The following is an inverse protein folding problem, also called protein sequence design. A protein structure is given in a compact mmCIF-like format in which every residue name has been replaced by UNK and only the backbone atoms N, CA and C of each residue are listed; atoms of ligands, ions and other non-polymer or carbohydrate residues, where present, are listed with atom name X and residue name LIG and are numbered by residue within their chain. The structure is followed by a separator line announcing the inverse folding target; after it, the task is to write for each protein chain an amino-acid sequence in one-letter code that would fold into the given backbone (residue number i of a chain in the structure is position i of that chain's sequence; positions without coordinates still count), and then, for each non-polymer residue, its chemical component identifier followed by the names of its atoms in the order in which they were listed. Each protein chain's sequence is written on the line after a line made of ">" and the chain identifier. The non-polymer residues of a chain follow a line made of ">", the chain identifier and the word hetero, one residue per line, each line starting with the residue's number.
data_IF_541343705729
#
_entry.id   IF_541343705729
#
_cell.length_a   1.000
_cell.length_b   1.000
_cell.length_c   1.000
_cell.angle_alpha   90.00
_cell.angle_beta   90.00
_cell.angle_gamma   90.00
#
_symmetry.space_group_name_H-M   'P 1'
#
loop_
_entity.id
_entity.type
_entity.pdbx_description
1 polymer ?
#
# COMPACT_ATOMS: atom_id res chain seq x y z
N UNK A 1 -5.18 40.33 -68.68
CA UNK A 1 -5.85 38.87 -68.52
C UNK A 1 -5.34 37.51 -68.53
N UNK A 2 -5.08 37.13 -67.03
CA UNK A 2 -5.06 35.54 -66.50
C UNK A 2 -5.04 34.83 -67.06
N UNK A 3 -4.19 33.80 -68.09
CA UNK A 3 -4.76 32.43 -68.03
C UNK A 3 -4.44 31.44 -67.17
N UNK A 4 -5.85 31.45 -66.83
CA UNK A 4 -5.25 29.77 -65.70
C UNK A 4 -5.26 28.56 -66.43
N UNK A 5 -4.41 28.26 -66.17
CA UNK A 5 -3.50 26.99 -66.52
C UNK A 5 -3.86 25.64 -65.64
N UNK A 6 -5.44 25.16 -65.42
CA UNK A 6 -5.50 24.17 -64.66
C UNK A 6 -5.63 22.84 -65.59
N UNK A 7 -4.74 22.40 -65.46
CA UNK A 7 -4.24 21.07 -66.00
C UNK A 7 -4.72 20.38 -65.46
N UNK A 8 -5.96 19.80 -65.62
CA UNK A 8 -7.07 18.94 -65.29
C UNK A 8 -6.30 17.47 -66.10
N UNK A 9 -5.70 17.32 -66.35
CA UNK A 9 -4.94 16.03 -67.66
C UNK A 9 -3.74 15.30 -65.92
N UNK A 10 -3.55 15.87 -65.47
CA UNK A 10 -2.73 15.75 -64.48
C UNK A 10 -3.19 15.06 -62.76
N UNK A 11 -4.90 15.11 -62.73
CA UNK A 11 -5.43 13.55 -61.48
C UNK A 11 -5.78 12.71 -62.19
N UNK A 12 -5.56 11.59 -61.87
CA UNK A 12 -6.03 9.75 -61.62
C UNK A 12 -7.16 10.06 -62.61
N UNK A 13 -7.38 9.61 -63.62
CA UNK A 13 -8.88 9.52 -64.77
C UNK A 13 -10.09 9.33 -63.81
N UNK A 14 -10.13 9.26 -62.31
CA UNK A 14 -11.14 9.59 -61.49
C UNK A 14 -11.97 10.79 -61.31
N UNK A 15 -13.04 11.35 -61.59
CA UNK A 15 -13.60 12.74 -61.17
C UNK A 15 -13.26 12.59 -59.57
N UNK A 16 -12.45 13.88 -59.71
CA UNK A 16 -12.12 14.64 -58.22
C UNK A 16 -13.36 15.06 -57.13
N UNK A 17 -14.90 14.93 -57.87
CA UNK A 17 -15.79 15.62 -57.39
C UNK A 17 -16.51 14.37 -57.15
N UNK A 18 -16.11 13.48 -57.32
CA UNK A 18 -16.87 12.03 -57.56
C UNK A 18 -16.82 11.40 -55.96
N UNK A 19 -18.04 10.87 -54.99
CA UNK A 19 -17.74 10.43 -54.02
C UNK A 19 -17.17 8.93 -53.94
N UNK A 20 -16.76 8.15 -52.77
CA UNK A 20 -16.14 6.90 -53.05
C UNK A 20 -17.35 5.71 -53.42
N UNK A 21 -17.52 5.07 -53.70
CA UNK A 21 -18.49 4.11 -54.12
C UNK A 21 -18.37 3.29 -52.63
N UNK A 22 -19.86 3.64 -51.80
CA UNK A 22 -20.18 2.80 -51.48
C UNK A 22 -20.30 4.14 -50.15
N UNK A 23 -19.65 5.12 -50.30
CA UNK A 23 -19.51 6.61 -49.58
C UNK A 23 -21.06 6.85 -48.93
N UNK A 24 -22.05 6.69 -49.06
CA UNK A 24 -23.71 7.01 -48.63
C UNK A 24 -24.07 5.64 -48.34
N UNK A 25 -23.94 4.72 -47.94
CA UNK A 25 -24.19 3.26 -47.77
C UNK A 25 -23.77 2.96 -46.19
N UNK A 26 -22.43 3.24 -46.14
CA UNK A 26 -21.80 3.71 -45.13
C UNK A 26 -21.78 4.47 -43.86
N UNK A 27 -22.57 5.67 -44.60
CA UNK A 27 -22.99 7.10 -43.91
C UNK A 27 -23.44 6.90 -43.27
N UNK A 28 -24.52 5.89 -42.63
CA UNK A 28 -25.80 5.60 -41.94
C UNK A 28 -25.28 4.67 -40.81
N UNK A 29 -24.46 3.68 -41.02
CA UNK A 29 -24.03 3.53 -40.04
C UNK A 29 -23.01 3.73 -39.57
N UNK A 30 -21.86 4.44 -39.83
CA UNK A 30 -21.03 5.49 -38.99
C UNK A 30 -21.97 6.78 -38.30
N UNK A 31 -22.83 7.14 -39.19
CA UNK A 31 -23.79 8.09 -37.52
C UNK A 31 -24.20 7.36 -36.97
N UNK A 32 -24.64 6.08 -36.56
CA UNK A 32 -25.52 5.65 -36.08
C UNK A 32 -24.48 5.37 -34.68
N UNK A 33 -23.11 4.94 -35.17
CA UNK A 33 -21.55 4.90 -34.57
C UNK A 33 -21.46 6.04 -33.13
N UNK A 34 -21.74 7.39 -33.69
CA UNK A 34 -21.44 8.41 -33.51
C UNK A 34 -22.85 8.87 -32.70
N UNK A 35 -23.33 8.76 -32.76
CA UNK A 35 -24.88 8.91 -32.09
C UNK A 35 -25.53 8.30 -30.95
N UNK A 36 -24.95 6.85 -30.68
CA UNK A 36 -25.12 6.10 -29.96
C UNK A 36 -24.15 6.06 -28.76
N UNK A 37 -24.87 6.69 -27.48
CA UNK A 37 -24.26 6.90 -26.50
C UNK A 37 -23.44 6.06 -26.31
N UNK A 38 -22.71 5.81 -25.92
CA UNK A 38 -21.17 5.05 -25.25
C UNK A 38 -21.34 4.61 -24.25
N UNK A 39 -21.82 3.78 -23.41
CA UNK A 39 -21.88 3.43 -22.43
C UNK A 39 -20.53 2.73 -21.78
N UNK A 40 -20.25 3.85 -21.11
CA UNK A 40 -18.79 3.52 -19.95
C UNK A 40 -19.20 2.70 -19.21
N UNK A 41 -18.62 1.72 -18.75
CA UNK A 41 -18.50 1.07 -17.55
C UNK A 41 -18.38 1.54 -16.23
N UNK A 42 -18.92 1.25 -15.42
CA UNK A 42 -18.63 1.71 -14.12
C UNK A 42 -16.94 1.57 -13.45
N UNK A 43 -16.66 0.03 -13.98
CA UNK A 43 -15.13 0.01 -14.02
C UNK A 43 -14.01 1.07 -14.83
N UNK A 44 -14.56 1.66 -16.19
CA UNK A 44 -13.47 2.46 -16.85
C UNK A 44 -13.66 3.65 -15.88
N UNK A 45 -14.59 4.19 -15.09
CA UNK A 45 -14.94 5.41 -14.79
C UNK A 45 -13.48 5.46 -13.47
N UNK A 46 -13.39 4.39 -13.03
CA UNK A 46 -11.96 4.22 -11.49
C UNK A 46 -11.03 4.25 -12.17
N UNK A 47 -10.98 3.93 -13.81
CA UNK A 47 -9.25 3.71 -13.95
C UNK A 47 -8.55 4.32 -13.39
N UNK A 48 -8.58 6.17 -13.65
CA UNK A 48 -8.03 7.25 -13.32
C UNK A 48 -7.73 7.42 -11.67
N UNK A 49 -8.02 6.32 -10.71
CA UNK A 49 -7.70 6.38 -9.55
C UNK A 49 -7.52 5.27 -8.93
N UNK A 50 -7.11 4.30 -10.00
CA UNK A 50 -6.33 3.50 -9.32
C UNK A 50 -4.49 3.61 -8.32
N UNK A 51 -3.86 4.67 -9.46
CA UNK A 51 -2.96 5.53 -8.75
C UNK A 51 -2.81 6.24 -7.56
N UNK A 52 -4.22 7.14 -7.38
CA UNK A 52 -4.40 7.40 -6.48
C UNK A 52 -4.73 6.85 -4.97
N UNK A 53 -5.27 5.38 -5.14
CA UNK A 53 -5.39 4.11 -4.55
C UNK A 53 -4.43 3.44 -3.50
N UNK A 54 -3.60 3.56 -4.62
CA UNK A 54 -2.06 3.17 -4.53
C UNK A 54 -1.36 3.84 -3.44
N UNK A 55 -0.91 5.02 -3.87
CA UNK A 55 -0.13 5.94 -2.77
C UNK A 55 -0.85 6.36 -1.47
N UNK A 56 -2.25 6.45 -1.42
CA UNK A 56 -3.09 6.49 -0.35
C UNK A 56 -2.55 4.62 0.71
N UNK A 57 -2.49 3.60 0.03
CA UNK A 57 -2.20 2.92 0.46
C UNK A 57 -0.69 2.70 1.07
N UNK A 58 0.12 2.93 0.28
CA UNK A 58 1.79 2.57 0.54
C UNK A 58 2.04 3.89 1.70
N UNK A 59 1.06 5.19 1.64
CA UNK A 59 1.27 6.03 2.63
C UNK A 59 0.26 5.17 4.45
N UNK A 60 -0.08 4.90 3.97
CA UNK A 60 -1.29 4.29 5.31
C UNK A 60 -0.09 2.95 5.79
N UNK A 61 0.29 1.57 5.08
CA UNK A 61 1.23 0.83 5.67
C UNK A 61 2.52 1.65 6.02
N UNK A 62 3.18 2.92 5.53
CA UNK A 62 4.55 3.18 5.83
C UNK A 62 4.09 3.80 7.21
N UNK A 63 2.91 4.57 7.00
CA UNK A 63 2.74 5.05 8.19
C UNK A 63 2.43 4.46 10.05
N UNK A 64 1.00 3.42 9.49
CA UNK A 64 1.23 2.82 10.29
C UNK A 64 2.43 1.32 11.14
N UNK A 65 3.15 0.96 10.09
CA UNK A 65 4.88 0.82 10.52
C UNK A 65 5.64 0.98 10.97
N UNK A 66 5.91 2.79 10.72
CA UNK A 66 6.45 3.56 11.37
C UNK A 66 5.63 4.06 12.94
N UNK A 67 4.40 3.95 13.13
CA UNK A 67 3.70 4.04 14.43
C UNK A 67 3.96 3.02 15.32
N UNK A 68 3.72 1.81 14.40
CA UNK A 68 4.44 0.56 15.27
C UNK A 68 5.45 0.12 15.78
N UNK A 69 6.34 0.62 15.24
CA UNK A 69 8.50 0.56 15.50
C UNK A 69 8.13 1.47 16.22
N UNK A 70 7.19 2.52 16.73
CA UNK A 70 7.89 3.44 17.38
C UNK A 70 6.63 2.98 19.32
N UNK A 71 6.23 2.58 19.23
CA UNK A 71 4.89 2.00 20.64
C UNK A 71 5.98 0.72 21.00
N UNK A 72 6.44 0.16 19.94
CA UNK A 72 7.01 -1.72 20.19
C UNK A 72 8.38 -1.50 20.94
N UNK A 73 8.91 0.48 20.79
CA UNK A 73 10.20 0.67 21.67
C UNK A 73 10.29 1.88 23.05
N UNK A 74 9.10 2.02 23.30
CA UNK A 74 8.71 2.43 24.39
C UNK A 74 7.83 1.03 25.20
N UNK A 75 7.04 0.22 24.81
CA UNK A 75 6.45 -1.28 25.19
C UNK A 75 8.13 -1.47 25.65
N UNK A 76 9.11 -2.28 25.21
CA UNK A 76 10.72 -2.52 25.66
C UNK A 76 10.69 -2.12 26.59
N UNK A 77 11.49 -0.56 26.66
CA UNK A 77 11.81 0.12 27.71
C UNK A 77 11.13 0.13 28.82
N UNK A 78 9.55 0.21 28.76
CA UNK A 78 8.98 -0.08 30.07
C UNK A 78 8.55 -1.07 30.66
N UNK A 79 9.07 -2.39 29.75
CA UNK A 79 9.07 -3.93 30.28
C UNK A 79 10.28 -3.79 30.84
N UNK A 80 11.61 -3.38 30.11
CA UNK A 80 12.60 -3.48 31.14
C UNK A 80 13.35 -2.69 31.78
N UNK A 81 12.66 -1.46 31.92
CA UNK A 81 12.62 -1.10 33.88
C UNK A 81 11.70 -2.05 34.42
N UNK A 82 10.42 -2.25 34.28
CA UNK A 82 9.80 -3.22 35.12
C UNK A 82 10.23 -4.84 35.58
N UNK A 83 11.25 -5.09 34.68
CA UNK A 83 12.08 -6.59 35.33
C UNK A 83 13.10 -5.79 35.98
N UNK A 84 13.63 -4.93 35.69
CA UNK A 84 15.04 -4.45 36.17
C UNK A 84 14.30 -3.71 37.84
N UNK A 85 13.02 -3.17 38.02
CA UNK A 85 12.90 -3.12 39.45
C UNK A 85 12.27 -4.25 40.01
N UNK A 86 11.87 -5.09 39.47
CA UNK A 86 11.42 -6.31 39.75
C UNK A 86 12.61 -7.52 40.84
N UNK A 87 13.83 -7.07 39.92
CA UNK A 87 15.14 -7.78 39.31
C UNK A 87 16.00 -7.36 41.38
N UNK A 88 15.65 -5.61 41.17
CA UNK A 88 16.33 -5.18 42.26
C UNK A 88 15.78 -5.32 43.84
N UNK A 89 14.29 -5.39 43.68
CA UNK A 89 13.39 -5.81 45.07
C UNK A 89 13.45 -7.46 45.19
N UNK A 90 13.98 -8.30 44.77
CA UNK A 90 14.10 -9.61 44.45
C UNK A 90 15.49 -9.81 45.68
N UNK A 91 16.37 -9.34 44.73
CA UNK A 91 17.89 -8.82 45.22
C UNK A 91 17.89 -8.88 46.70
N UNK A 92 17.02 -7.03 47.39
CA UNK A 92 17.22 -7.25 48.53
C UNK A 92 16.20 -7.84 49.49
N UNK A 93 15.39 -8.77 49.08
CA UNK A 93 14.41 -9.71 49.56
C UNK A 93 15.36 -10.98 50.14
N UNK A 94 16.53 -11.47 48.40
CA UNK A 94 17.19 -12.70 49.14
C UNK A 94 18.24 -12.04 50.47
N UNK A 95 18.35 -10.89 50.05
CA UNK A 95 19.89 -10.99 51.08
C UNK A 95 19.30 -10.80 52.40
N UNK A 96 17.92 -10.14 52.67
CA UNK A 96 17.22 -9.96 54.19
C UNK A 96 17.64 -11.77 54.63
N UNK A 97 16.92 -12.31 53.87
CA UNK A 97 16.84 -14.18 54.18
C UNK A 97 18.27 -14.69 54.46
N UNK A 98 18.97 -14.47 53.50
CA UNK A 98 20.41 -14.44 53.80
C UNK A 98 20.84 -14.04 55.26
N UNK A 99 20.74 -13.11 55.42
CA UNK A 99 20.88 -12.31 56.66
C UNK A 99 20.53 -13.18 58.18
N UNK A 100 18.92 -13.30 58.16
CA UNK A 100 18.36 -13.61 59.12
C UNK A 100 18.57 -15.22 58.87
N UNK A 101 19.06 -15.92 58.04
CA UNK A 101 18.96 -17.67 58.05
C UNK A 101 20.54 -17.40 59.18
N UNK A 102 20.53 -17.72 59.89
CA UNK A 102 22.48 -18.37 60.79
C UNK A 102 23.23 -19.70 60.34
N UNK A 103 24.04 -19.75 60.21
CA UNK A 103 24.62 -20.79 59.36
C UNK A 103 24.51 -22.24 60.50
N UNK A 104 23.85 -22.12 62.10
CA UNK A 104 23.35 -23.65 62.74
C UNK A 104 22.53 -24.04 61.92
N UNK A 105 21.54 -22.93 61.68
CA UNK A 105 20.24 -23.71 61.37
C UNK A 105 20.62 -24.53 59.88
N UNK A 106 21.30 -23.99 59.12
CA UNK A 106 21.45 -24.45 57.91
C UNK A 106 22.44 -25.89 57.75
N UNK A 107 23.35 -25.93 59.01
CA UNK A 107 23.88 -27.20 59.73
C UNK A 107 22.87 -28.17 59.65
N UNK A 108 22.14 -27.90 61.42
CA UNK A 108 20.73 -28.58 60.98
C UNK A 108 19.99 -29.52 60.30
N UNK A 109 19.74 -27.85 58.94
CA UNK A 109 18.74 -29.00 57.69
C UNK A 109 19.29 -29.85 57.51
N UNK A 110 20.98 -29.39 56.99
CA UNK A 110 21.59 -30.24 55.78
C UNK A 110 22.34 -31.59 56.88
N UNK A 111 21.87 -32.22 58.14
CA UNK A 111 21.74 -33.00 58.72
C UNK A 111 21.19 -33.75 58.88
N UNK A 112 19.94 -32.97 59.02
CA UNK A 112 18.54 -33.78 58.94
C UNK A 112 17.85 -34.34 57.75
N UNK A 113 18.31 -33.84 56.49
CA UNK A 113 18.40 -34.65 55.27
C UNK A 113 19.45 -35.49 55.07
N UNK A 114 20.33 -36.07 55.85
CA UNK A 114 21.38 -36.71 55.29
C UNK A 114 21.32 -38.06 56.48
N UNK A 115 20.38 -38.02 57.45
CA UNK A 115 19.82 -39.17 58.17
C UNK A 115 18.54 -39.95 57.37
#
# INVERSE_FOLDING_TARGET
>A
MMEHNFDFDRGSGKNPFGVPEGYFDDFCKRMETMTTPKRISLLQRVKPYRYAAAVIAVAVITGAFLLNNYNDSQKLQTQHSRTVATSEYNDVINKILIEDTNDDMIVDYIIAEVD
#
